data_IF_980494696839
#
_entry.id   IF_980494696839
#
_cell.length_a   1.000
_cell.length_b   1.000
_cell.length_c   1.000
_cell.angle_alpha   90.00
_cell.angle_beta   90.00
_cell.angle_gamma   90.00
#
_symmetry.space_group_name_H-M   'P 1'
#
loop_
_entity.id
_entity.type
_entity.pdbx_description
1 polymer ?
#
# COMPACT_ATOMS: atom_id res chain seq x y z
N UNK A 1 -13.55 -4.23 -28.69
CA UNK A 1 -12.31 -5.03 -28.11
C UNK A 1 -11.39 -3.92 -28.63
N UNK A 2 -10.45 -4.07 -27.21
CA UNK A 2 -9.23 -3.04 -26.95
C UNK A 2 -8.09 -3.97 -27.72
N UNK A 3 -7.44 -3.11 -28.29
CA UNK A 3 -6.66 -4.25 -29.58
C UNK A 3 -5.25 -4.21 -28.37
N UNK A 4 -3.81 -3.90 -28.29
CA UNK A 4 -2.62 -4.01 -27.65
C UNK A 4 -3.05 -2.96 -26.95
N UNK A 5 -2.41 -3.35 -25.52
CA UNK A 5 -2.46 -2.29 -24.37
C UNK A 5 -0.83 -2.12 -24.10
N UNK A 6 -0.01 -0.73 -24.43
CA UNK A 6 1.00 -0.54 -23.69
C UNK A 6 1.01 0.34 -22.38
N UNK A 7 1.37 -0.23 -21.67
CA UNK A 7 1.71 0.90 -20.04
C UNK A 7 3.13 1.27 -19.62
N UNK A 8 3.26 2.69 -20.01
CA UNK A 8 4.25 3.46 -19.40
C UNK A 8 4.70 3.64 -18.30
N UNK A 9 5.57 2.72 -17.37
CA UNK A 9 5.88 2.52 -16.17
C UNK A 9 6.78 3.46 -15.47
N UNK A 10 7.07 3.83 -14.29
CA UNK A 10 7.94 4.07 -13.44
C UNK A 10 8.78 2.63 -13.23
N UNK A 11 10.50 2.87 -13.31
CA UNK A 11 11.17 1.98 -13.46
C UNK A 11 11.05 1.18 -12.29
N UNK A 12 10.92 1.84 -11.23
CA UNK A 12 10.73 0.68 -9.48
C UNK A 12 8.88 0.02 -9.65
N UNK A 13 8.05 0.29 -10.61
CA UNK A 13 6.94 -0.50 -10.40
C UNK A 13 6.65 -1.30 -11.65
N UNK A 14 7.65 -1.24 -12.69
CA UNK A 14 7.43 -2.04 -14.18
C UNK A 14 7.39 -3.40 -14.05
N UNK A 15 8.72 -4.28 -12.97
CA UNK A 15 8.64 -5.65 -12.77
C UNK A 15 6.96 -5.59 -12.08
N UNK A 16 6.82 -5.09 -11.45
CA UNK A 16 5.40 -5.36 -11.19
C UNK A 16 3.91 -5.67 -11.67
N UNK A 17 3.96 -4.39 -12.80
CA UNK A 17 3.18 -4.14 -13.64
C UNK A 17 3.20 -5.29 -14.80
N UNK A 18 4.09 -5.81 -15.48
CA UNK A 18 4.43 -7.56 -16.05
C UNK A 18 3.07 -8.06 -15.95
N UNK A 19 3.36 -8.36 -14.17
CA UNK A 19 2.13 -9.35 -14.09
C UNK A 19 0.71 -8.53 -14.27
N UNK A 20 0.23 -7.62 -14.65
CA UNK A 20 -0.64 -7.16 -14.91
C UNK A 20 -1.72 -7.44 -15.44
N UNK A 21 -2.74 -8.43 -15.42
CA UNK A 21 -3.65 -8.51 -16.45
C UNK A 21 -4.43 -7.77 -17.08
N UNK A 22 -4.23 -7.23 -18.31
CA UNK A 22 -4.77 -6.57 -19.05
C UNK A 22 -3.53 -5.33 -20.02
N UNK A 23 -2.22 -5.70 -19.54
CA UNK A 23 -1.02 -4.56 -19.83
C UNK A 23 -0.96 -5.65 -21.42
N UNK A 24 -0.52 -6.05 -22.55
CA UNK A 24 0.50 -6.78 -23.78
C UNK A 24 1.58 -6.02 -23.00
N UNK A 25 2.30 -5.03 -22.80
CA UNK A 25 3.23 -4.15 -22.99
C UNK A 25 3.84 -3.29 -21.75
N UNK A 26 4.50 -3.32 -20.96
CA UNK A 26 4.99 -2.36 -20.04
C UNK A 26 6.22 -1.70 -20.53
N UNK A 27 6.39 -0.27 -20.36
CA UNK A 27 7.70 0.50 -21.07
C UNK A 27 8.03 1.13 -19.85
N UNK A 28 9.34 1.70 -19.84
CA UNK A 28 9.72 2.44 -18.50
C UNK A 28 10.16 3.37 -19.41
N UNK A 29 10.83 3.46 -20.63
CA UNK A 29 11.01 4.64 -21.42
C UNK A 29 9.87 4.16 -22.82
N UNK A 30 9.20 5.55 -22.90
CA UNK A 30 8.27 5.95 -24.35
C UNK A 30 9.41 6.01 -25.50
N UNK A 31 9.87 5.49 -26.74
CA UNK A 31 10.10 5.95 -27.68
C UNK A 31 9.38 7.13 -28.34
N UNK A 32 10.19 8.04 -28.96
CA UNK A 32 10.01 9.04 -29.92
C UNK A 32 8.71 8.57 -31.12
N UNK A 33 8.70 7.17 -31.37
CA UNK A 33 7.95 7.10 -32.35
C UNK A 33 7.16 5.45 -31.92
N UNK A 34 6.57 5.65 -31.11
CA UNK A 34 5.67 4.55 -30.95
C UNK A 34 4.34 4.59 -31.23
N UNK A 35 3.88 3.48 -32.36
CA UNK A 35 2.50 3.69 -32.67
C UNK A 35 1.51 3.75 -31.90
N UNK A 36 0.65 4.33 -31.98
CA UNK A 36 -0.42 3.93 -30.91
C UNK A 36 -1.99 4.52 -31.68
N UNK A 37 -3.61 4.54 -31.30
CA UNK A 37 -4.42 4.93 -32.13
C UNK A 37 -4.55 5.91 -31.29
N UNK A 38 -4.45 5.83 -29.83
CA UNK A 38 -4.76 6.30 -28.50
C UNK A 38 -3.94 6.33 -27.61
N UNK A 39 -3.84 7.80 -26.92
CA UNK A 39 -2.92 8.30 -25.86
C UNK A 39 -4.01 8.64 -24.60
N UNK A 40 -3.75 7.92 -23.46
CA UNK A 40 -4.41 8.76 -22.24
C UNK A 40 -3.42 8.47 -21.36
N UNK A 41 -3.49 9.86 -20.18
CA UNK A 41 -2.56 9.90 -18.74
C UNK A 41 -3.67 8.96 -18.11
N UNK A 42 -2.84 8.11 -17.18
CA UNK A 42 -3.33 7.31 -16.17
C UNK A 42 -4.37 7.93 -15.22
N UNK A 43 -3.71 9.33 -14.70
CA UNK A 43 -5.02 10.21 -13.94
C UNK A 43 -6.12 10.53 -14.32
N UNK A 44 -5.77 10.70 -15.90
CA UNK A 44 -7.04 11.23 -16.62
C UNK A 44 -8.37 9.97 -17.18
N UNK A 45 -7.93 8.85 -16.55
CA UNK A 45 -9.05 7.24 -16.67
C UNK A 45 -10.46 7.41 -15.99
N UNK A 46 -10.23 8.53 -14.83
CA UNK A 46 -11.50 8.29 -13.78
C UNK A 46 -12.26 9.59 -14.42
N UNK A 47 -11.78 10.23 -15.01
CA UNK A 47 -12.51 11.23 -15.85
C UNK A 47 -13.33 10.87 -16.84
N UNK A 48 -12.87 9.90 -17.75
CA UNK A 48 -12.74 9.39 -19.21
C UNK A 48 -14.38 8.20 -18.62
N UNK A 49 -14.21 7.43 -17.60
CA UNK A 49 -14.50 6.05 -17.60
C UNK A 49 -15.81 6.77 -16.61
N UNK A 50 -15.98 7.76 -16.07
CA UNK A 50 -17.13 8.35 -14.72
C UNK A 50 -17.48 6.98 -14.35
N UNK A 51 -16.77 6.60 -13.43
CA UNK A 51 -17.08 5.61 -12.58
C UNK A 51 -17.48 6.32 -11.77
N UNK A 52 -19.20 5.58 -10.89
CA UNK A 52 -19.87 6.03 -9.12
C UNK A 52 -18.87 5.60 -8.80
N UNK A 53 -18.56 6.06 -7.55
CA UNK A 53 -18.35 5.61 -6.17
C UNK A 53 -18.59 4.24 -5.62
N UNK A 54 -19.63 3.87 -5.89
CA UNK A 54 -20.37 2.14 -5.84
C UNK A 54 -19.93 1.24 -6.66
N UNK A 55 -19.26 1.55 -7.95
CA UNK A 55 -19.18 1.08 -9.47
C UNK A 55 -17.83 1.04 -9.34
N UNK A 56 -16.83 1.27 -8.59
CA UNK A 56 -15.66 1.20 -8.26
C UNK A 56 -15.32 -0.71 -8.21
N UNK A 57 -14.49 -1.47 -8.91
CA UNK A 57 -14.07 -2.32 -8.07
C UNK A 57 -13.15 -2.38 -7.02
N UNK A 58 -14.09 -3.09 -6.35
CA UNK A 58 -13.82 -3.11 -4.72
C UNK A 58 -13.67 -4.18 -4.15
N UNK A 59 -12.03 -4.92 -4.79
CA UNK A 59 -12.16 -6.58 -4.79
C UNK A 59 -11.52 -6.43 -3.02
N UNK A 60 -11.87 -7.56 -2.62
CA UNK A 60 -11.41 -8.40 -1.25
C UNK A 60 -9.84 -8.59 -1.51
N UNK A 61 -9.60 -8.92 -2.59
CA UNK A 61 -9.05 -10.07 -2.98
C UNK A 61 -7.82 -9.35 -3.50
N UNK A 62 -8.17 -8.05 -3.28
CA UNK A 62 -6.91 -7.42 -4.79
C UNK A 62 -6.75 -7.60 -5.97
N UNK A 63 -6.23 -6.63 -6.36
CA UNK A 63 -6.55 -6.74 -8.21
C UNK A 63 -5.36 -7.13 -8.83
N UNK A 64 -3.64 -6.74 -7.96
CA UNK A 64 -2.18 -6.86 -7.87
C UNK A 64 -1.93 -8.61 -7.76
N UNK A 65 -1.12 -8.94 -8.56
CA UNK A 65 -0.35 -10.46 -7.79
C UNK A 65 0.92 -9.65 -8.48
N UNK A 66 1.60 -10.82 -7.42
CA UNK A 66 3.11 -10.58 -7.00
C UNK A 66 3.44 -11.71 -8.59
N UNK A 67 4.43 -11.51 -9.30
CA UNK A 67 5.22 -12.45 -9.75
C UNK A 67 5.83 -13.91 -9.18
N UNK A 68 5.68 -14.76 -9.51
CA UNK A 68 5.97 -15.79 -9.03
C UNK A 68 7.53 -16.52 -8.83
N UNK A 69 8.09 -15.24 -9.20
CA UNK A 69 9.77 -15.58 -9.47
C UNK A 69 10.41 -14.22 -7.99
N UNK A 70 9.30 -13.72 -7.68
CA UNK A 70 9.71 -12.24 -6.60
C UNK A 70 9.56 -13.36 -5.14
N UNK A 71 10.86 -12.62 -4.49
CA UNK A 71 11.24 -13.14 -3.10
C UNK A 71 10.84 -12.20 -1.98
N UNK A 72 10.27 -12.31 -1.13
CA UNK A 72 9.93 -11.59 0.36
C UNK A 72 11.40 -11.61 0.81
N UNK A 73 11.91 -10.23 1.89
CA UNK A 73 12.82 -9.81 2.27
C UNK A 73 12.62 -10.58 3.79
N UNK A 74 11.39 -11.29 4.07
CA UNK A 74 11.60 -11.57 5.39
C UNK A 74 12.12 -13.04 5.42
N UNK A 75 13.38 -13.05 6.74
CA UNK A 75 13.12 -14.52 7.34
C UNK A 75 12.45 -15.40 7.42
N UNK A 76 12.40 -16.68 7.78
CA UNK A 76 11.72 -17.72 7.96
C UNK A 76 10.47 -17.05 8.98
N UNK A 77 9.18 -17.26 8.99
CA UNK A 77 8.24 -17.32 10.40
C UNK A 77 8.85 -17.91 11.53
N UNK A 78 8.78 -16.99 12.84
CA UNK A 78 8.79 -17.59 13.99
C UNK A 78 7.40 -18.00 14.56
N UNK A 79 6.51 -17.93 14.44
CA UNK A 79 5.14 -18.09 14.04
C UNK A 79 4.59 -16.83 15.10
N UNK A 80 5.07 -15.73 15.54
CA UNK A 80 4.35 -14.72 15.59
C UNK A 80 3.83 -13.93 15.03
N UNK A 81 2.87 -13.21 15.33
CA UNK A 81 2.21 -11.84 14.42
C UNK A 81 3.15 -10.94 13.76
N UNK A 82 3.34 -10.57 12.44
CA UNK A 82 3.82 -10.26 11.76
C UNK A 82 3.15 -8.30 11.27
N UNK A 83 3.78 -7.23 12.18
CA UNK A 83 3.19 -5.94 11.68
C UNK A 83 4.28 -5.33 10.52
N UNK A 84 3.88 -5.11 9.42
CA UNK A 84 4.56 -3.93 8.45
C UNK A 84 4.29 -2.37 8.83
N UNK A 85 5.43 -1.80 9.49
CA UNK A 85 5.39 -0.16 9.50
C UNK A 85 6.19 0.51 8.89
N UNK A 86 5.39 1.61 8.51
CA UNK A 86 5.70 2.89 7.50
C UNK A 86 5.53 4.33 7.72
N UNK A 87 5.91 4.96 8.26
CA UNK A 87 5.80 6.46 9.23
C UNK A 87 6.39 7.29 8.59
N UNK A 88 6.73 7.09 6.92
CA UNK A 88 7.66 8.75 6.31
C UNK A 88 6.86 8.10 5.02
N UNK A 89 6.44 9.63 4.44
CA UNK A 89 7.01 9.27 2.56
C UNK A 89 7.85 9.98 2.22
N UNK A 90 7.90 10.50 0.98
CA UNK A 90 9.08 10.78 0.03
C UNK A 90 8.60 12.67 0.82
N UNK A 91 10.27 12.76 0.97
CA UNK A 91 10.39 14.14 1.80
C UNK A 91 10.20 15.45 0.74
N UNK A 92 10.34 14.97 -0.76
CA UNK A 92 10.13 15.87 -1.65
C UNK A 92 8.66 16.28 -2.27
N UNK A 93 7.35 14.81 -1.52
CA UNK A 93 6.16 15.45 -2.21
C UNK A 93 5.84 16.79 -1.38
N UNK A 94 4.83 17.66 -1.71
CA UNK A 94 4.42 18.86 -1.42
C UNK A 94 3.93 19.09 0.18
N UNK A 95 3.17 17.36 0.01
CA UNK A 95 2.50 17.65 1.38
C UNK A 95 3.05 16.28 2.80
N UNK A 96 4.38 16.35 2.41
CA UNK A 96 4.64 15.31 3.38
C UNK A 96 4.86 15.73 4.72
N UNK A 97 5.10 16.98 4.93
CA UNK A 97 5.28 17.02 6.95
C UNK A 97 3.57 17.30 7.23
N UNK A 98 2.84 17.24 6.64
CA UNK A 98 1.54 16.75 6.84
C UNK A 98 0.89 15.38 7.78
N UNK A 99 1.78 14.46 6.53
CA UNK A 99 1.30 13.18 5.78
C UNK A 99 2.38 11.58 6.49
N UNK A 100 3.62 12.31 6.95
CA UNK A 100 4.68 11.79 7.42
C UNK A 100 4.81 11.88 9.08
N UNK A 101 5.17 11.11 10.15
CA UNK A 101 5.37 11.21 11.52
C UNK A 101 6.68 10.85 11.94
N UNK A 102 7.48 11.31 13.32
CA UNK A 102 8.61 10.68 13.94
C UNK A 102 8.13 9.63 14.49
N UNK A 103 8.91 8.26 13.97
CA UNK A 103 8.58 7.29 14.84
C UNK A 103 8.48 7.37 16.65
N UNK A 104 9.15 7.96 16.86
CA UNK A 104 9.03 8.23 18.19
C UNK A 104 7.62 8.80 18.86
N UNK A 105 6.63 9.37 17.95
CA UNK A 105 5.54 9.60 18.13
C UNK A 105 4.30 8.90 17.95
N UNK A 106 4.82 7.59 17.91
CA UNK A 106 3.89 6.29 17.41
C UNK A 106 4.48 5.23 17.77
N UNK A 107 5.70 5.35 18.99
CA UNK A 107 6.16 4.00 19.72
C UNK A 107 5.70 3.63 20.84
N UNK A 108 4.60 4.46 21.24
CA UNK A 108 3.72 3.10 22.12
C UNK A 108 2.89 2.03 21.22
N UNK A 109 2.91 1.88 20.17
CA UNK A 109 2.06 0.65 19.49
C UNK A 109 3.40 -0.63 19.55
N UNK A 110 4.67 -0.11 19.85
CA UNK A 110 5.97 -1.04 20.09
C UNK A 110 5.43 -2.26 21.18
N UNK A 111 4.79 -1.42 22.39
CA UNK A 111 4.33 -2.13 23.70
C UNK A 111 3.44 -3.18 23.36
N UNK A 112 2.77 -3.14 22.59
CA UNK A 112 1.77 -4.09 22.28
C UNK A 112 2.45 -5.80 22.37
N UNK A 113 2.17 -6.52 23.23
CA UNK A 113 3.56 -7.92 23.28
C UNK A 113 2.68 -8.64 22.24
N UNK A 114 3.58 -9.61 21.90
CA UNK A 114 3.23 -10.60 20.51
C UNK A 114 3.53 -10.02 19.07
N UNK A 115 3.95 -9.22 18.66
CA UNK A 115 4.53 -8.87 17.79
C UNK A 115 5.59 -8.97 16.79
N UNK A 116 5.90 -9.47 15.84
CA UNK A 116 7.08 -9.35 15.23
C UNK A 116 6.82 -8.11 14.15
N UNK A 117 7.73 -6.80 14.77
CA UNK A 117 7.74 -5.99 14.38
C UNK A 117 8.64 -5.50 12.78
N UNK A 118 7.98 -5.48 11.69
CA UNK A 118 8.58 -5.12 10.75
C UNK A 118 8.79 -3.66 10.03
N UNK A 119 9.74 -2.94 9.74
CA UNK A 119 9.91 -1.83 9.09
C UNK A 119 10.18 -2.57 7.74
N UNK A 120 8.87 -1.67 6.78
CA UNK A 120 8.86 -0.99 5.36
C UNK A 120 9.82 -0.08 4.71
N UNK A 121 10.05 0.80 6.13
CA UNK A 121 10.37 2.15 5.47
C UNK A 121 11.70 2.16 5.29
N UNK A 122 11.97 3.24 4.13
CA UNK A 122 12.69 3.29 3.22
C UNK A 122 13.61 4.33 3.08
N UNK A 123 14.68 4.32 2.91
CA UNK A 123 15.28 5.90 3.11
C UNK A 123 15.50 6.79 4.58
N UNK A 124 15.83 7.81 4.24
CA UNK A 124 16.48 8.58 5.47
C UNK A 124 15.49 7.93 6.62
N UNK A 125 14.77 8.28 7.03
CA UNK A 125 13.46 8.24 8.01
C UNK A 125 13.88 6.51 8.45
N UNK A 126 14.31 5.61 7.77
CA UNK A 126 14.56 4.01 8.30
C UNK A 126 15.62 4.18 9.73
N UNK A 127 16.45 5.40 9.52
CA UNK A 127 17.79 5.14 10.53
C UNK A 127 16.81 5.70 11.99
N UNK A 128 15.65 6.17 11.98
CA UNK A 128 14.75 6.31 13.54
C UNK A 128 14.64 4.80 14.19
N UNK A 129 14.41 3.55 13.56
CA UNK A 129 14.67 3.05 14.27
C UNK A 129 15.68 2.76 15.18
N UNK A 130 16.49 3.01 15.23
CA UNK A 130 18.41 2.94 15.60
C UNK A 130 17.96 3.62 17.45
N UNK A 131 17.10 4.82 17.23
CA UNK A 131 16.32 5.80 18.39
C UNK A 131 15.67 4.70 19.44
N UNK A 132 14.74 3.49 18.82
CA UNK A 132 13.81 2.81 19.65
C UNK A 132 14.67 1.93 20.73
N UNK A 133 13.72 1.65 21.60
CA UNK A 133 14.42 0.59 22.75
C UNK A 133 13.49 -0.60 22.52
N UNK A 134 13.36 -0.99 20.98
CA UNK A 134 12.41 -2.12 20.61
C UNK A 134 12.96 -2.56 19.76
N UNK A 135 12.76 -4.18 19.44
CA UNK A 135 13.19 -4.56 18.50
C UNK A 135 12.55 -4.53 17.34
N UNK A 136 12.70 -4.23 16.37
CA UNK A 136 12.35 -3.89 14.87
C UNK A 136 13.16 -4.56 13.91
N UNK A 137 12.74 -5.62 12.95
CA UNK A 137 13.28 -6.07 11.80
C UNK A 137 13.37 -4.80 10.88
N UNK A 138 14.78 -4.20 10.59
CA UNK A 138 14.49 -3.28 9.45
C UNK A 138 14.86 -4.01 8.18
N UNK A 139 14.16 -3.93 7.12
CA UNK A 139 14.31 -4.37 5.55
C UNK A 139 14.89 -2.76 4.83
N UNK A 140 15.14 -1.76 5.14
CA UNK A 140 15.50 -0.89 4.42
C UNK A 140 16.26 -0.82 3.27
N UNK A 141 17.26 -1.77 3.62
CA UNK A 141 18.26 -2.39 2.48
C UNK A 141 17.81 -3.80 1.48
N UNK A 142 17.08 -4.07 1.59
CA UNK A 142 16.68 -5.40 1.38
C UNK A 142 15.17 -5.22 0.16
N UNK A 143 14.73 -3.62 0.50
CA UNK A 143 13.52 -3.53 -0.59
C UNK A 143 13.71 -2.73 -1.46
N UNK A 144 14.64 -3.35 -2.32
CA UNK A 144 15.27 -2.74 -4.02
C UNK A 144 13.81 -2.05 -5.26
N UNK A 145 12.92 -2.98 -4.66
CA UNK A 145 11.83 -2.34 -5.95
C UNK A 145 10.67 -3.03 -4.84
N UNK A 146 9.07 -2.91 -6.11
CA UNK A 146 8.34 -2.61 -5.52
C UNK A 146 7.65 -4.58 -5.62
N UNK A 147 8.28 -5.10 -6.87
CA UNK A 147 8.12 -6.71 -6.67
C UNK A 147 8.66 -7.40 -5.59
N UNK A 148 10.01 -6.57 -4.54
CA UNK A 148 10.26 -7.39 -3.44
C UNK A 148 9.48 -6.86 -2.68
N UNK A 149 8.64 -5.58 -2.50
CA UNK A 149 7.97 -5.27 -1.27
C UNK A 149 7.12 -5.53 -1.59
N UNK A 150 5.84 -5.65 -2.38
CA UNK A 150 4.67 -6.71 -2.78
C UNK A 150 5.11 -8.29 -2.21
N UNK A 151 6.31 -8.76 -2.44
CA UNK A 151 6.05 -10.08 -2.13
C UNK A 151 6.29 -10.30 -0.48
N UNK A 152 6.98 -9.31 -0.04
CA UNK A 152 7.53 -8.93 1.41
C UNK A 152 5.75 -8.67 2.31
N UNK A 153 5.03 -7.87 1.68
CA UNK A 153 3.57 -7.65 2.15
C UNK A 153 3.04 -8.70 1.79
N UNK A 154 2.94 -9.90 1.53
CA UNK A 154 1.87 -10.61 1.02
C UNK A 154 2.33 -11.91 2.42
N UNK A 155 3.70 -11.76 3.20
CA UNK A 155 3.74 -12.54 4.44
C UNK A 155 4.06 -11.65 5.54
N UNK A 156 3.06 -10.53 5.46
CA UNK A 156 2.67 -9.99 6.89
C UNK A 156 1.28 -10.24 6.83
N UNK A 157 0.78 -9.96 8.35
CA UNK A 157 -0.23 -9.84 9.10
C UNK A 157 -1.18 -9.04 8.65
N UNK A 158 -0.43 -8.03 8.98
CA UNK A 158 -1.18 -6.45 8.92
C UNK A 158 0.11 -5.60 8.14
N UNK A 159 0.01 -4.67 7.57
CA UNK A 159 0.39 -2.90 7.42
C UNK A 159 -0.14 -2.27 7.89
N UNK A 160 0.94 -1.13 8.75
CA UNK A 160 0.46 -0.47 9.44
C UNK A 160 1.18 0.71 8.15
N UNK A 161 0.48 2.08 7.91
CA UNK A 161 1.06 2.35 7.16
C UNK A 161 0.77 4.33 7.04
N UNK A 162 1.80 5.18 6.89
CA UNK A 162 0.79 6.94 6.66
C UNK A 162 0.63 6.33 5.12
N UNK A 163 0.01 7.65 4.92
CA UNK A 163 -0.25 7.81 2.99
C UNK A 163 0.69 7.69 2.42
N UNK A 164 1.12 6.88 1.56
CA UNK A 164 2.30 6.68 1.09
C UNK A 164 2.22 5.36 0.54
N UNK A 165 2.75 4.97 -0.97
CA UNK A 165 3.16 4.21 -2.65
C UNK A 165 2.72 2.55 -1.28
N UNK A 166 3.28 2.30 -0.17
CA UNK A 166 2.71 1.21 0.39
C UNK A 166 1.42 1.25 0.69
N UNK A 167 0.81 2.04 1.41
CA UNK A 167 -1.09 1.72 1.27
C UNK A 167 -1.34 1.68 -0.15
N UNK A 168 -0.92 1.82 -1.05
CA UNK A 168 -1.55 1.37 -2.90
C UNK A 168 -1.34 0.19 -2.86
N UNK A 169 -0.14 -0.07 -2.58
CA UNK A 169 0.21 -1.44 -2.65
C UNK A 169 -0.15 -2.68 -2.37
N UNK A 170 -0.17 -2.24 -0.88
CA UNK A 170 -0.97 -3.48 0.16
C UNK A 170 -2.47 -3.20 -0.32
N UNK A 171 -3.52 -2.13 -0.24
CA UNK A 171 -4.03 -2.23 -1.28
C UNK A 171 -4.76 -3.48 -2.25
N UNK A 172 -3.60 -2.66 -3.26
CA UNK A 172 -4.16 -3.59 -4.07
C UNK A 172 -3.63 -5.08 -4.54
N UNK A 173 -2.76 -5.55 -3.41
CA UNK A 173 -2.06 -6.82 -3.17
C UNK A 173 -3.93 -7.48 -2.12
N UNK A 174 -5.05 -6.40 -1.71
CA UNK A 174 -5.77 -6.96 -0.87
C UNK A 174 -5.06 -7.26 0.75
N UNK A 175 -4.19 -7.06 0.57
CA UNK A 175 -3.40 -7.40 2.34
C UNK A 175 -4.11 -6.38 3.35
N UNK A 176 -4.27 -6.67 4.10
CA UNK A 176 -4.65 -6.17 5.58
C UNK A 176 -4.07 -5.06 5.77
N UNK A 177 -4.50 -3.86 5.89
CA UNK A 177 -3.56 -2.46 5.96
C UNK A 177 -4.37 -1.75 6.79
N UNK A 178 -4.14 -0.61 7.48
CA UNK A 178 -4.12 0.69 8.43
C UNK A 178 -3.26 1.61 7.74
N UNK A 179 -4.49 2.63 7.31
CA UNK A 179 -3.42 3.82 7.00
C UNK A 179 -3.79 4.66 8.04
N UNK A 180 -2.61 5.53 8.33
CA UNK A 180 -2.42 6.54 9.16
C UNK A 180 -2.79 8.24 8.23
N UNK A 181 -3.51 8.32 8.46
CA UNK A 181 -4.13 9.97 7.83
C UNK A 181 -4.07 11.47 8.62
N UNK A 182 -3.20 12.22 8.08
CA UNK A 182 -3.15 13.93 8.62
C UNK A 182 -4.85 13.64 8.69
N UNK A 183 -4.82 14.95 9.54
CA UNK A 183 -5.81 15.67 9.86
C UNK A 183 -6.64 16.24 8.55
N UNK A 184 -6.13 16.86 7.69
CA UNK A 184 -6.39 16.86 6.25
C UNK A 184 -5.93 16.24 5.51
N UNK A 185 -6.20 15.15 4.84
CA UNK A 185 -5.60 13.35 4.18
C UNK A 185 -6.15 14.01 2.55
N UNK A 186 -5.62 13.75 1.84
CA UNK A 186 -5.69 13.38 0.77
C UNK A 186 -6.89 13.40 0.08
N UNK A 187 -7.72 13.77 -0.82
CA UNK A 187 -8.87 13.71 -1.69
C UNK A 187 -9.39 12.40 -1.12
N UNK A 188 -8.56 11.54 -1.58
CA UNK A 188 -9.21 9.93 -1.75
C UNK A 188 -9.46 9.55 -0.85
N UNK A 189 -9.03 9.86 0.02
CA UNK A 189 -9.35 9.02 2.08
C UNK A 189 -10.65 9.75 2.17
N UNK A 190 -11.00 10.66 1.26
CA UNK A 190 -12.49 11.36 2.08
C UNK A 190 -12.43 11.75 3.34
N UNK A 191 -13.29 12.18 3.97
CA UNK A 191 -13.36 13.49 5.42
C UNK A 191 -13.86 12.69 6.60
N UNK A 192 -15.30 11.86 6.26
CA UNK A 192 -15.90 11.08 7.38
C UNK A 192 -16.00 9.40 7.49
N UNK A 193 -15.16 8.80 6.99
CA UNK A 193 -15.21 7.12 6.94
C UNK A 193 -13.73 6.87 7.77
N UNK A 194 -14.25 5.02 8.03
CA UNK A 194 -13.07 4.78 8.36
C UNK A 194 -12.62 3.55 7.62
N UNK A 195 -13.47 3.47 6.21
CA UNK A 195 -13.11 2.60 4.75
C UNK A 195 -12.53 3.39 4.01
N UNK A 196 -12.50 2.94 2.63
CA UNK A 196 -12.27 3.42 1.37
C UNK A 196 -12.96 2.86 0.11
N UNK A 197 -13.16 3.51 -0.69
CA UNK A 197 -13.91 2.37 -2.05
C UNK A 197 -13.12 2.14 -2.62
N UNK A 198 -11.31 2.06 -2.59
CA UNK A 198 -10.35 1.99 -3.39
C UNK A 198 -10.23 0.78 -3.22
N UNK A 199 -9.84 0.18 -2.16
CA UNK A 199 -9.37 -1.09 -0.97
C UNK A 199 -10.19 -1.48 0.09
N UNK A 200 -11.04 -2.63 0.17
CA UNK A 200 -11.89 -3.29 0.76
C UNK A 200 -10.83 -3.74 2.15
N UNK A 201 -9.54 -3.83 1.70
CA UNK A 201 -8.56 -4.57 2.87
C UNK A 201 -7.91 -2.89 3.74
N UNK A 202 -8.26 -2.35 3.46
CA UNK A 202 -8.05 -0.54 3.80
C UNK A 202 -8.63 -0.34 4.85
N UNK A 203 -8.39 0.36 6.27
CA UNK A 203 -8.62 0.67 7.27
C UNK A 203 -8.47 2.14 7.34
N UNK A 204 -8.80 2.69 7.83
CA UNK A 204 -8.26 4.77 7.31
C UNK A 204 -8.09 5.01 9.10
N UNK A 205 -7.43 5.60 9.83
CA UNK A 205 -7.28 5.99 11.24
C UNK A 205 -6.90 7.34 11.15
N UNK A 206 -7.72 8.24 11.55
CA UNK A 206 -7.80 9.62 11.04
C UNK A 206 -6.97 10.91 12.26
N UNK A 207 -6.28 10.92 12.27
CA UNK A 207 -5.98 12.81 13.14
C UNK A 207 -6.76 13.07 13.65
N UNK A 208 -7.35 13.70 15.01
CA UNK A 208 -8.79 14.37 15.10
C UNK A 208 -8.19 15.69 14.88
N UNK A 209 -6.64 15.99 15.63
CA UNK A 209 -6.35 17.03 15.63
C UNK A 209 -4.87 17.31 14.78
N UNK A 210 -4.48 18.24 13.97
CA UNK A 210 -3.34 18.45 13.61
C UNK A 210 -2.09 18.12 13.81
N UNK A 211 -1.41 17.48 13.56
CA UNK A 211 -0.44 16.65 13.82
C UNK A 211 -0.43 16.09 15.35
N UNK A 212 -1.70 15.45 15.38
CA UNK A 212 -1.60 14.69 16.83
C UNK A 212 -1.65 13.05 16.73
N UNK A 213 -0.73 12.62 16.12
CA UNK A 213 0.28 11.63 15.69
C UNK A 213 -0.02 10.73 17.01
N UNK A 214 0.17 11.13 18.33
CA UNK A 214 0.38 10.48 19.85
C UNK A 214 -0.53 10.05 19.83
N UNK A 215 -1.97 10.57 19.92
CA UNK A 215 -3.80 9.96 20.70
C UNK A 215 -4.00 9.12 19.36
N UNK A 216 -3.45 9.04 18.06
CA UNK A 216 -4.05 8.17 17.12
C UNK A 216 -3.44 7.05 17.41
N UNK A 217 -1.84 6.89 17.98
CA UNK A 217 -0.91 5.94 18.15
C UNK A 217 -2.03 5.20 19.30
N UNK A 218 -2.05 5.46 20.18
CA UNK A 218 -3.01 5.00 21.41
C UNK A 218 -3.97 4.06 20.67
N UNK A 219 -4.94 4.86 20.09
CA UNK A 219 -6.26 3.73 19.49
C UNK A 219 -5.33 2.78 18.70
N UNK A 220 -4.38 2.96 17.86
CA UNK A 220 -3.87 1.64 17.24
C UNK A 220 -3.25 1.00 17.92
N UNK A 221 -3.06 1.01 19.01
CA UNK A 221 -2.24 -0.06 20.32
C UNK A 221 -3.74 -0.63 20.75
N UNK A 222 -4.68 0.01 21.13
CA UNK A 222 -5.67 -0.57 21.45
C UNK A 222 -6.46 -1.54 20.81
N UNK A 223 -6.54 -1.19 19.22
CA UNK A 223 -7.20 -1.95 18.28
C UNK A 223 -6.10 -3.02 17.77
N UNK A 224 -4.50 -2.97 17.70
CA UNK A 224 -3.84 -4.16 18.16
C UNK A 224 -4.13 -5.50 18.92
N UNK A 225 -4.61 -4.66 20.44
CA UNK A 225 -4.27 -5.75 21.32
C UNK A 225 -6.00 -6.26 21.00
N UNK A 226 -6.91 -5.92 20.71
CA UNK A 226 -8.06 -6.73 19.97
C UNK A 226 -7.91 -7.70 18.50
N UNK A 227 -7.31 -6.88 17.72
CA UNK A 227 -6.47 -7.92 16.67
C UNK A 227 -5.88 -9.30 16.85
N UNK A 228 -4.80 -9.02 17.51
CA UNK A 228 -4.43 -10.13 18.71
C UNK A 228 -5.38 -11.25 18.86
N UNK A 229 -6.38 -11.10 19.65
CA UNK A 229 -7.43 -12.11 19.77
C UNK A 229 -8.25 -12.68 19.23
N UNK A 230 -8.17 -11.94 17.80
CA UNK A 230 -8.89 -12.44 16.87
C UNK A 230 -8.51 -13.12 15.80
N UNK A 231 -7.46 -14.30 15.79
CA UNK A 231 -6.47 -14.86 14.45
C UNK A 231 -7.34 -15.23 13.41
N UNK A 232 -8.60 -15.78 13.32
CA UNK A 232 -9.30 -15.67 12.32
C UNK A 232 -9.28 -14.84 11.14
N UNK A 233 -8.98 -13.49 11.54
CA UNK A 233 -8.99 -12.41 10.11
C UNK A 233 -7.33 -12.32 9.63
N UNK A 234 -7.02 -13.42 10.42
CA UNK A 234 -5.32 -13.31 10.20
C UNK A 234 -5.09 -14.94 8.73
N UNK A 235 -6.08 -15.26 8.99
CA UNK A 235 -6.19 -16.82 8.11
C UNK A 235 -6.72 -16.21 6.70
N UNK A 236 -6.04 -15.86 5.84
CA UNK A 236 -6.44 -15.89 4.28
C UNK A 236 -5.78 -17.13 3.62
N UNK A 237 -7.01 -18.08 3.52
CA UNK A 237 -7.44 -19.21 2.89
C UNK A 237 -7.23 -17.82 0.80
N UNK A 238 -6.34 -17.95 0.69
CA UNK A 238 -5.63 -17.08 -0.77
C UNK A 238 -6.42 -18.73 -2.01
N UNK A 239 -7.79 -18.36 -2.10
CA UNK A 239 -8.72 -19.55 -3.15
C UNK A 239 -9.86 -18.36 -3.31
N UNK A 240 -9.30 -18.34 -4.82
CA UNK A 240 -10.16 -17.97 -5.92
C UNK A 240 -10.56 -16.28 -6.35
N UNK A 241 -10.41 -16.86 -7.99
CA UNK A 241 -11.54 -16.24 -9.29
C UNK A 241 -11.26 -14.98 -9.32
N UNK A 242 -10.74 -14.90 -10.45
CA UNK A 242 -11.01 -13.75 -10.96
C UNK A 242 -11.95 -14.08 -12.42
N UNK A 243 -13.06 -13.70 -12.17
CA UNK A 243 -14.11 -14.05 -13.57
C UNK A 243 -14.95 -12.81 -14.01
N UNK A 244 -13.94 -11.63 -13.04
CA UNK A 244 -15.38 -10.10 -12.96
C UNK A 244 -14.58 -9.52 -14.78
N UNK A 245 -14.95 -9.50 -15.67
CA UNK A 245 -14.84 -8.51 -16.53
C UNK A 245 -14.54 -6.78 -16.08
N UNK A 246 -15.68 -6.77 -15.15
CA UNK A 246 -15.06 -5.24 -14.30
C UNK A 246 -14.04 -4.81 -13.40
N UNK A 247 -13.77 -5.63 -13.05
CA UNK A 247 -12.57 -6.08 -12.57
C UNK A 247 -11.14 -5.55 -12.99
N UNK A 248 -11.11 -5.98 -14.51
CA UNK A 248 -10.36 -5.13 -15.47
C UNK A 248 -10.27 -3.57 -15.62
N UNK A 249 -11.59 -3.16 -15.47
CA UNK A 249 -11.26 -1.38 -15.76
C UNK A 249 -10.36 -0.79 -14.40
N UNK A 250 -10.69 -1.10 -13.44
CA UNK A 250 -10.12 -0.68 -12.34
C UNK A 250 -8.96 -0.28 -11.66
N UNK A 251 -8.22 -1.49 -12.36
CA UNK A 251 -6.81 -1.62 -12.20
C UNK A 251 -6.11 -0.44 -12.14
N UNK A 252 -6.01 0.30 -13.69
CA UNK A 252 -5.04 1.30 -14.01
C UNK A 252 -5.51 2.43 -13.12
N UNK A 253 -7.04 2.76 -12.78
CA UNK A 253 -7.29 3.65 -11.69
C UNK A 253 -6.67 3.98 -10.45
N UNK A 254 -6.09 2.55 -10.09
CA UNK A 254 -5.56 2.50 -8.33
C UNK A 254 -3.99 2.42 -9.02
N UNK A 255 -3.29 2.23 -9.82
CA UNK A 255 -2.09 2.35 -10.62
C UNK A 255 -1.79 3.77 -10.67
N UNK A 256 -2.47 4.83 -10.74
CA UNK A 256 -2.27 7.02 -10.88
C UNK A 256 -2.06 6.71 -9.47
N UNK A 257 -2.69 6.32 -8.51
CA UNK A 257 -2.27 6.23 -7.37
C UNK A 257 -0.54 6.00 -6.59
N UNK A 258 -0.15 4.97 -7.17
CA UNK A 258 1.53 4.36 -7.04
C UNK A 258 2.17 5.41 -7.47
N UNK A 259 1.72 5.88 -8.80
CA UNK A 259 2.98 6.34 -9.50
C UNK A 259 2.97 8.22 -8.50
N UNK A 260 2.03 9.01 -8.54
CA UNK A 260 2.21 9.80 -7.49
C UNK A 260 2.74 9.86 -6.03
N UNK A 261 2.97 9.22 -5.49
CA UNK A 261 3.28 8.68 -4.24
C UNK A 261 4.93 8.83 -4.45
N UNK A 262 5.55 8.65 -5.24
CA UNK A 262 7.25 8.95 -5.54
C UNK A 262 7.41 10.57 -6.01
#
# INVERSE_FOLDING_TARGET
SVGRTIFAAHSATANLMNSFRGVDEVLTEVPEEIPFDVQLPLMSLPHRLDPELKTLPNSCEGYLSVPASAQSALPPSSGALRVGLVWAGNPRHANDQNRSCELTKIACIFDVPGIEWVSLQVGEPAKEISRLDHNVLDLSEKLTDFTVTAATILELDLVITVDTSVVHLAGALGAPTWCLLAHAPDWRWMLSRDDTPWYSSVRLYRQQSAGDWTTLSHRIAEDLLQFLHRPQLAGRQITRFYTDPAARLAAPLCFSLLENAF
#
